data_IF_508755278180
#
_entry.id   IF_508755278180
#
_cell.length_a   1.000
_cell.length_b   1.000
_cell.length_c   1.000
_cell.angle_alpha   90.00
_cell.angle_beta   90.00
_cell.angle_gamma   90.00
#
_symmetry.space_group_name_H-M   'P 1'
#
loop_
_entity.id
_entity.type
_entity.pdbx_description
1 polymer ?
#
# COMPACT_ATOMS: atom_id res chain seq x y z
N UNK A 1 67.87 37.39 -56.58
CA UNK A 1 67.56 37.82 -55.63
C UNK A 1 65.57 37.68 -55.78
N UNK A 2 64.86 36.78 -54.43
CA UNK A 2 63.62 36.23 -54.83
C UNK A 2 63.15 36.94 -53.32
N UNK A 3 62.11 37.84 -53.51
CA UNK A 3 60.94 38.12 -52.51
C UNK A 3 60.33 37.05 -52.16
N UNK A 4 60.04 36.39 -51.09
CA UNK A 4 58.99 35.88 -50.29
C UNK A 4 57.59 36.73 -49.58
N UNK A 5 56.25 36.63 -49.89
CA UNK A 5 55.55 37.22 -49.09
C UNK A 5 55.34 36.42 -47.86
N UNK A 6 55.14 37.54 -46.87
CA UNK A 6 54.54 37.13 -45.21
C UNK A 6 53.30 36.92 -45.38
N UNK A 7 52.62 35.55 -45.10
CA UNK A 7 51.40 35.47 -44.99
C UNK A 7 50.70 35.74 -43.79
N UNK A 8 50.03 36.63 -43.38
CA UNK A 8 49.40 36.92 -41.79
C UNK A 8 48.21 36.11 -41.75
N UNK A 9 48.46 35.01 -40.52
CA UNK A 9 47.65 34.04 -40.15
C UNK A 9 46.52 34.77 -39.44
N UNK A 10 45.45 35.07 -39.50
CA UNK A 10 44.52 35.65 -38.24
C UNK A 10 43.62 34.36 -38.27
N UNK A 11 43.85 33.87 -36.85
CA UNK A 11 43.35 33.70 -35.40
C UNK A 11 41.85 34.11 -34.73
N UNK A 12 40.91 33.39 -35.36
CA UNK A 12 39.86 33.36 -35.09
C UNK A 12 39.49 32.93 -33.86
N UNK A 13 39.15 33.77 -32.93
CA UNK A 13 38.63 33.32 -31.30
C UNK A 13 37.17 33.01 -31.68
N UNK A 14 36.88 31.84 -31.55
CA UNK A 14 35.80 30.73 -31.74
C UNK A 14 35.48 31.24 -29.88
N UNK A 15 34.65 32.19 -29.69
CA UNK A 15 33.94 32.09 -28.45
C UNK A 15 32.96 31.09 -28.14
N UNK A 16 33.41 30.00 -27.26
CA UNK A 16 31.96 28.94 -27.15
C UNK A 16 31.15 29.99 -26.03
N UNK A 17 30.33 29.38 -26.79
CA UNK A 17 28.82 30.27 -25.91
C UNK A 17 28.71 28.90 -24.62
N UNK A 18 29.28 28.82 -23.39
CA UNK A 18 29.22 28.14 -22.68
C UNK A 18 27.05 28.28 -22.22
N UNK A 19 26.35 27.35 -22.71
CA UNK A 19 25.09 26.88 -22.41
C UNK A 19 24.61 27.16 -20.93
N UNK A 20 24.50 28.10 -19.79
CA UNK A 20 24.39 28.10 -19.00
C UNK A 20 23.12 27.62 -18.33
N UNK A 21 23.65 26.02 -17.60
CA UNK A 21 22.48 25.49 -17.34
C UNK A 21 21.35 26.31 -16.41
N UNK A 22 19.80 26.38 -16.77
CA UNK A 22 19.23 26.74 -15.71
C UNK A 22 19.78 26.77 -14.57
N UNK A 23 19.57 27.63 -13.42
CA UNK A 23 20.06 27.40 -12.55
C UNK A 23 18.60 27.00 -11.43
N UNK A 24 18.38 25.63 -10.96
CA UNK A 24 17.71 25.32 -10.12
C UNK A 24 16.74 25.71 -9.60
N UNK A 25 15.93 26.35 -9.20
CA UNK A 25 15.37 27.04 -7.90
C UNK A 25 14.90 26.33 -6.95
N UNK A 26 15.40 27.00 -5.74
CA UNK A 26 15.19 26.54 -4.52
C UNK A 26 13.59 25.74 -3.94
N UNK A 27 13.46 24.68 -4.53
CA UNK A 27 11.71 23.87 -4.18
C UNK A 27 11.70 23.59 -3.20
N UNK A 28 10.63 23.46 -2.00
CA UNK A 28 10.24 23.61 -0.89
C UNK A 28 8.55 22.53 -1.38
N UNK A 29 8.53 21.90 -1.05
CA UNK A 29 7.81 20.51 -0.85
C UNK A 29 7.20 20.37 0.48
N UNK A 30 5.92 20.84 0.43
CA UNK A 30 5.27 20.54 2.26
C UNK A 30 4.31 19.24 1.63
N UNK A 31 4.26 18.03 2.79
CA UNK A 31 3.58 16.97 2.44
C UNK A 31 3.15 16.72 3.85
N UNK A 32 1.40 16.77 3.62
CA UNK A 32 0.94 16.55 4.99
C UNK A 32 0.61 15.03 5.78
N UNK A 33 1.06 14.48 6.51
CA UNK A 33 0.49 13.38 7.27
C UNK A 33 -0.94 13.44 7.75
N UNK A 34 -2.11 13.07 7.45
CA UNK A 34 -2.60 12.70 8.14
C UNK A 34 -4.01 11.52 8.83
N UNK A 35 -3.33 11.32 10.11
CA UNK A 35 -3.81 9.75 10.94
C UNK A 35 -5.21 10.39 11.05
N UNK A 36 -6.47 9.49 10.65
CA UNK A 36 -7.37 9.38 11.64
C UNK A 36 -7.66 8.29 12.55
N UNK A 37 -7.74 8.77 13.53
CA UNK A 37 -8.05 7.96 14.82
C UNK A 37 -9.60 6.97 14.88
N UNK A 38 -9.85 5.82 14.79
CA UNK A 38 -10.63 5.01 15.04
C UNK A 38 -10.61 4.41 16.32
N UNK A 39 -11.18 3.72 16.82
CA UNK A 39 -11.77 2.52 18.01
C UNK A 39 -11.58 1.31 17.33
N UNK A 40 -10.46 0.77 17.69
CA UNK A 40 -9.97 -0.26 16.99
C UNK A 40 -9.88 -1.31 18.61
N UNK A 41 -10.53 -2.48 17.93
CA UNK A 41 -10.50 -3.56 19.18
C UNK A 41 -8.97 -3.95 19.45
N UNK A 42 -8.92 -4.32 21.07
CA UNK A 42 -7.51 -4.92 21.57
C UNK A 42 -7.26 -6.24 20.83
N UNK A 43 -5.71 -6.20 19.87
CA UNK A 43 -5.50 -7.33 19.86
C UNK A 43 -5.46 -8.69 20.31
N UNK A 44 -5.54 -9.72 20.19
CA UNK A 44 -5.66 -11.00 20.47
C UNK A 44 -4.50 -11.13 21.66
N UNK A 45 -3.04 -10.76 20.59
CA UNK A 45 -1.67 -11.02 21.71
C UNK A 45 -1.52 -9.13 22.07
N UNK A 46 -0.55 -9.36 23.21
CA UNK A 46 0.14 -8.27 23.92
C UNK A 46 1.19 -7.77 23.03
N UNK A 47 1.45 -8.86 21.87
CA UNK A 47 2.44 -9.16 21.18
C UNK A 47 2.12 -7.85 19.35
N UNK A 48 1.00 -8.12 19.46
CA UNK A 48 0.40 -7.34 18.16
C UNK A 48 -0.03 -6.05 18.65
N UNK A 49 0.27 -5.40 19.76
CA UNK A 49 -0.29 -4.39 20.09
C UNK A 49 0.60 -3.41 18.97
N UNK A 50 -0.37 -2.45 18.41
CA UNK A 50 0.11 -1.28 17.76
C UNK A 50 0.98 -0.63 18.41
N UNK A 51 2.21 -0.17 17.56
CA UNK A 51 3.36 1.24 17.76
C UNK A 51 2.41 2.60 17.61
N UNK A 52 2.73 3.39 18.78
CA UNK A 52 1.81 5.16 19.13
C UNK A 52 2.01 5.51 17.23
N UNK A 53 3.85 5.39 17.12
CA UNK A 53 4.12 5.86 15.85
C UNK A 53 3.59 5.29 14.12
N UNK A 54 2.82 4.09 14.56
CA UNK A 54 3.05 3.34 13.21
C UNK A 54 1.95 4.31 12.09
N UNK A 55 2.44 4.24 11.12
CA UNK A 55 2.01 4.81 9.64
C UNK A 55 2.87 6.27 9.70
N UNK A 56 3.40 7.31 10.87
CA UNK A 56 3.83 7.96 10.90
C UNK A 56 5.68 7.78 10.70
N UNK A 57 5.82 6.85 11.39
CA UNK A 57 7.35 6.29 11.36
C UNK A 57 7.82 6.48 9.53
N UNK A 58 6.84 5.90 9.14
CA UNK A 58 7.48 5.50 7.30
C UNK A 58 7.15 6.61 6.74
N UNK A 59 6.31 7.47 6.71
CA UNK A 59 6.51 8.97 6.20
C UNK A 59 7.64 9.68 7.07
N UNK A 60 7.95 9.57 8.27
CA UNK A 60 9.25 10.09 8.58
C UNK A 60 10.36 9.77 7.80
N UNK A 61 10.47 8.76 7.74
CA UNK A 61 11.88 7.59 6.52
C UNK A 61 11.87 8.26 5.61
N UNK A 62 10.29 8.08 4.85
CA UNK A 62 9.98 8.94 3.35
C UNK A 62 11.28 10.37 3.68
N UNK A 63 10.85 10.81 4.46
CA UNK A 63 11.31 12.33 4.33
C UNK A 63 12.80 12.40 4.53
N UNK A 64 13.34 11.49 5.16
CA UNK A 64 15.05 11.18 5.37
C UNK A 64 15.35 10.90 3.65
N UNK A 65 15.36 9.96 3.40
CA UNK A 65 15.39 9.74 2.27
C UNK A 65 15.08 10.70 0.77
N UNK A 66 13.88 11.52 0.88
CA UNK A 66 13.97 12.85 -0.19
C UNK A 66 14.66 13.76 0.55
N UNK A 67 14.70 14.08 1.07
CA UNK A 67 16.17 15.44 1.96
C UNK A 67 17.47 14.28 1.63
N UNK A 68 17.51 13.21 1.60
CA UNK A 68 18.72 12.97 1.27
C UNK A 68 19.20 12.96 -0.28
N UNK A 69 18.57 12.77 -0.92
CA UNK A 69 18.68 13.66 -2.60
C UNK A 69 18.57 14.75 -2.85
N UNK A 70 17.32 15.28 -2.16
CA UNK A 70 17.20 16.70 -2.51
C UNK A 70 17.90 17.90 -2.12
N UNK A 71 18.99 17.76 -1.21
CA UNK A 71 20.27 18.40 -0.87
C UNK A 71 21.37 18.81 -1.99
N UNK A 72 21.35 17.86 -2.80
CA UNK A 72 21.97 17.76 -4.21
C UNK A 72 21.21 19.05 -5.11
N UNK A 73 20.22 18.82 -4.85
CA UNK A 73 19.29 19.60 -6.20
C UNK A 73 18.19 20.80 -5.70
N UNK A 74 18.79 21.14 -4.41
CA UNK A 74 18.16 22.33 -3.67
C UNK A 74 16.69 22.32 -3.48
N UNK A 75 16.43 20.99 -3.25
CA UNK A 75 14.79 20.74 -2.93
C UNK A 75 15.11 20.00 -1.36
N UNK A 76 13.71 20.62 -0.70
CA UNK A 76 13.46 20.60 0.78
C UNK A 76 12.36 20.17 0.67
N UNK A 77 12.47 19.26 1.44
CA UNK A 77 10.96 18.56 1.53
C UNK A 77 10.69 18.66 3.31
N UNK A 78 9.47 19.01 3.77
CA UNK A 78 8.88 19.56 5.20
C UNK A 78 7.72 18.43 5.11
N UNK A 79 7.45 17.55 6.59
CA UNK A 79 6.38 16.75 6.74
C UNK A 79 5.50 17.42 7.82
N UNK A 80 4.38 17.88 7.40
CA UNK A 80 3.13 18.16 8.65
C UNK A 80 2.53 17.46 9.33
N UNK A 81 2.90 16.91 10.18
CA UNK A 81 2.15 15.86 10.62
C UNK A 81 0.81 15.98 11.92
N UNK A 82 -0.16 15.53 11.11
CA UNK A 82 -1.98 15.74 11.94
C UNK A 82 -2.67 14.71 12.13
N UNK A 83 -3.29 15.00 13.62
CA UNK A 83 -3.84 13.16 13.93
C UNK A 83 -5.56 14.28 14.50
N UNK A 84 -6.53 13.68 14.25
CA UNK A 84 -8.00 14.18 14.69
C UNK A 84 -8.75 12.50 14.34
N UNK A 85 -9.96 12.72 15.08
CA UNK A 85 -11.22 11.54 14.91
C UNK A 85 -11.81 12.10 13.66
N UNK A 86 -13.20 11.51 13.11
CA UNK A 86 -13.64 11.62 12.18
C UNK A 86 -14.41 13.05 11.98
N UNK A 87 -14.74 13.39 13.16
CA UNK A 87 -15.58 14.71 13.70
C UNK A 87 -14.66 16.14 13.27
N UNK A 88 -13.39 16.20 13.69
CA UNK A 88 -12.16 16.71 13.46
C UNK A 88 -11.54 16.90 12.23
N UNK A 89 -12.16 16.30 11.31
CA UNK A 89 -11.39 16.11 9.74
C UNK A 89 -11.18 17.72 9.22
N UNK A 90 -12.37 18.44 9.02
CA UNK A 90 -12.52 19.93 8.32
C UNK A 90 -11.62 20.67 9.08
N UNK A 91 -11.58 20.67 10.54
CA UNK A 91 -10.68 21.75 11.36
C UNK A 91 -8.90 21.24 10.78
N UNK A 92 -8.32 19.70 10.64
CA UNK A 92 -7.25 19.18 10.33
C UNK A 92 -7.12 19.76 8.90
N UNK A 93 -8.32 19.45 8.07
CA UNK A 93 -7.75 19.54 6.54
C UNK A 93 -7.49 21.42 6.60
N UNK A 94 -8.42 22.12 7.04
CA UNK A 94 -8.30 23.88 7.04
C UNK A 94 -6.73 24.22 7.67
N UNK A 95 -6.61 23.30 8.39
CA UNK A 95 -5.31 23.77 9.13
C UNK A 95 -3.92 23.26 8.20
N UNK A 96 -4.14 21.99 7.69
CA UNK A 96 -2.96 21.80 6.50
C UNK A 96 -3.03 23.19 5.43
N UNK A 97 -4.22 23.09 4.52
CA UNK A 97 -4.04 24.25 3.98
C UNK A 97 -3.64 25.24 3.99
N UNK A 98 -3.81 25.96 5.88
CA UNK A 98 -2.84 27.11 6.21
C UNK A 98 -1.87 27.18 6.12
N UNK A 99 -0.98 25.71 6.60
CA UNK A 99 0.19 25.80 6.42
C UNK A 99 1.20 25.60 5.00
N UNK A 100 0.30 25.43 3.75
CA UNK A 100 0.35 25.50 2.98
C UNK A 100 0.68 24.59 2.55
N UNK A 101 0.05 22.91 2.58
CA UNK A 101 0.61 21.85 2.32
C UNK A 101 -0.41 21.35 1.01
N UNK A 102 -0.01 21.32 -0.04
CA UNK A 102 -1.07 20.76 -1.20
C UNK A 102 -1.13 19.27 -1.47
N UNK A 103 -0.10 18.35 -0.80
CA UNK A 103 -0.15 16.78 -0.70
C UNK A 103 -0.52 16.09 0.26
N UNK A 104 -1.39 15.29 0.80
CA UNK A 104 -1.66 15.08 1.41
C UNK A 104 -1.95 13.59 1.86
N UNK A 105 -0.69 12.71 2.47
CA UNK A 105 -0.91 11.18 2.84
C UNK A 105 -2.07 11.09 3.71
N UNK A 106 -2.50 10.16 3.66
CA UNK A 106 -4.27 9.96 4.49
C UNK A 106 -3.91 8.51 5.08
N UNK A 107 -3.68 8.68 6.26
CA UNK A 107 -3.77 7.21 7.18
C UNK A 107 -5.60 7.03 7.87
N UNK A 108 -6.25 6.41 7.30
CA UNK A 108 -8.08 6.48 7.14
C UNK A 108 -8.66 5.59 7.19
N UNK A 109 -9.48 4.77 7.36
CA UNK A 109 -11.01 4.13 6.75
C UNK A 109 -11.45 4.61 5.26
N UNK A 110 -12.47 3.61 4.73
CA UNK A 110 -12.58 4.22 3.19
C UNK A 110 -13.47 5.46 3.50
N UNK A 111 -14.50 5.25 4.54
CA UNK A 111 -15.24 6.66 4.75
C UNK A 111 -15.02 7.58 5.06
N UNK A 112 -13.79 8.04 5.93
CA UNK A 112 -12.61 9.31 6.20
C UNK A 112 -12.14 9.71 5.15
N UNK A 113 -11.58 8.74 4.34
CA UNK A 113 -10.85 8.81 3.44
C UNK A 113 -11.73 9.59 1.92
N UNK A 114 -13.25 9.39 1.89
CA UNK A 114 -14.43 10.09 0.91
C UNK A 114 -14.37 11.42 1.29
N UNK A 115 -14.77 11.52 3.13
CA UNK A 115 -15.05 12.77 3.49
C UNK A 115 -13.84 13.48 3.86
N UNK A 116 -12.67 12.83 3.57
CA UNK A 116 -11.38 14.12 3.15
C UNK A 116 -11.16 14.38 1.69
N UNK A 117 -11.61 13.46 0.69
CA UNK A 117 -11.46 14.08 -0.59
C UNK A 117 -12.81 14.75 -1.00
N UNK A 118 -13.64 14.99 -0.31
CA UNK A 118 -14.77 15.83 -0.92
C UNK A 118 -14.92 17.27 0.05
N UNK A 119 -14.36 17.45 1.06
CA UNK A 119 -13.84 19.03 1.73
C UNK A 119 -13.35 19.58 0.62
N UNK A 120 -13.87 20.88 0.51
CA UNK A 120 -13.68 22.49 0.01
C UNK A 120 -12.00 22.77 -0.76
N UNK A 121 -11.61 22.24 0.66
CA UNK A 121 -9.77 22.67 1.10
C UNK A 121 -8.70 21.25 0.11
N UNK A 122 -9.55 19.92 -0.60
CA UNK A 122 -9.14 18.99 -1.06
C UNK A 122 -9.42 19.24 -2.49
N UNK A 123 -9.93 20.10 -3.13
CA UNK A 123 -10.49 20.21 -4.40
C UNK A 123 -9.07 20.53 -5.12
N UNK A 124 -8.13 21.44 -4.43
CA UNK A 124 -7.21 21.39 -5.04
C UNK A 124 -5.84 20.77 -4.38
N UNK A 125 -6.18 20.04 -3.78
CA UNK A 125 -4.95 19.15 -3.24
C UNK A 125 -4.91 17.75 -3.94
N UNK A 126 -3.78 17.20 -3.58
CA UNK A 126 -3.73 15.76 -4.08
C UNK A 126 -3.46 14.74 -2.75
N UNK A 127 -4.48 14.24 -2.81
CA UNK A 127 -4.91 13.05 -1.69
C UNK A 127 -4.28 11.82 -1.95
N UNK A 128 -3.40 11.58 -1.20
CA UNK A 128 -2.63 10.22 -1.51
C UNK A 128 -2.75 9.03 -0.37
N UNK A 129 -3.67 7.50 -0.40
CA UNK A 129 -4.65 6.54 0.28
C UNK A 129 -3.26 5.60 0.85
N UNK A 130 -2.96 5.98 1.88
CA UNK A 130 -2.02 4.54 2.53
C UNK A 130 -2.92 3.53 2.98
N UNK A 131 -3.68 3.42 3.47
CA UNK A 131 -4.23 2.57 4.36
C UNK A 131 -5.77 1.91 4.20
N UNK A 132 -6.50 2.69 3.19
CA UNK A 132 -8.08 2.39 3.22
C UNK A 132 -7.53 1.79 1.75
N UNK A 133 -8.41 -0.15 2.14
CA UNK A 133 -8.36 -1.23 1.07
C UNK A 133 -9.49 -1.20 0.43
N UNK A 134 -10.81 -0.67 0.57
CA UNK A 134 -11.85 -1.07 -0.01
C UNK A 134 -11.71 -1.10 -1.47
N UNK A 135 -12.65 -1.72 -2.07
CA UNK A 135 -12.33 -1.94 -3.69
C UNK A 135 -13.13 -0.88 -4.25
N UNK A 136 -14.40 -0.32 -3.64
CA UNK A 136 -15.16 0.69 -4.11
C UNK A 136 -14.46 2.19 -4.12
N UNK A 137 -13.12 2.33 -3.35
CA UNK A 137 -12.55 3.50 -3.84
C UNK A 137 -11.85 3.55 -4.93
N UNK A 138 -11.90 2.63 -5.50
CA UNK A 138 -11.38 2.32 -7.02
C UNK A 138 -12.19 1.90 -7.98
N UNK A 139 -13.28 1.89 -7.84
CA UNK A 139 -14.67 1.86 -8.90
C UNK A 139 -15.60 2.81 -8.52
N UNK A 140 -16.87 2.79 -8.11
CA UNK A 140 -18.16 3.31 -8.20
C UNK A 140 -18.09 4.99 -7.14
N UNK A 141 -16.66 4.59 -6.12
CA UNK A 141 -16.58 5.75 -5.56
C UNK A 141 -15.26 6.62 -5.36
N UNK A 142 -14.67 6.76 -6.80
CA UNK A 142 -13.16 6.88 -6.90
C UNK A 142 -13.51 8.48 -7.12
N UNK A 143 -12.60 9.42 -6.49
CA UNK A 143 -11.89 10.30 -6.65
C UNK A 143 -11.11 11.24 -7.77
N UNK A 144 -10.91 11.96 -8.54
CA UNK A 144 -9.77 12.60 -8.99
C UNK A 144 -8.80 13.04 -8.64
N UNK A 145 -9.16 13.41 -7.39
CA UNK A 145 -7.85 13.81 -6.00
C UNK A 145 -7.32 12.94 -5.66
N UNK A 146 -7.48 11.77 -5.67
CA UNK A 146 -7.17 10.80 -4.80
C UNK A 146 -6.06 9.85 -5.63
N UNK A 147 -4.75 8.97 -4.96
CA UNK A 147 -4.09 8.20 -5.23
C UNK A 147 -4.10 6.82 -4.44
N UNK A 148 -3.80 5.81 -5.12
CA UNK A 148 -4.30 5.28 -3.98
C UNK A 148 -3.04 4.10 -3.81
N UNK A 149 -1.78 4.11 -2.91
CA UNK A 149 -0.85 3.45 -2.85
C UNK A 149 -1.29 2.41 -2.18
N UNK A 150 -2.03 2.79 -1.17
CA UNK A 150 -3.22 1.01 -0.08
C UNK A 150 -3.08 -0.02 -1.38
N UNK A 151 -3.03 -1.20 -1.42
CA UNK A 151 -3.92 -1.94 -2.02
C UNK A 151 -5.18 -2.27 -2.03
N UNK A 152 -5.99 -2.86 -2.71
CA UNK A 152 -7.12 -2.57 -2.53
C UNK A 152 -7.29 -4.50 -2.29
N UNK A 153 -8.51 -4.98 -1.70
CA UNK A 153 -8.44 -6.12 -0.91
C UNK A 153 -8.97 -7.00 -2.27
N UNK A 154 -9.50 -6.75 -3.20
CA UNK A 154 -9.18 -7.68 -4.63
C UNK A 154 -8.14 -7.75 -4.78
N UNK A 155 -6.49 -6.84 -5.06
CA UNK A 155 -5.29 -7.15 -5.23
C UNK A 155 -4.38 -8.37 -3.90
N UNK A 156 -4.71 -8.23 -2.51
CA UNK A 156 -4.44 -9.21 -1.68
C UNK A 156 -5.22 -10.35 -1.82
N UNK A 157 -6.39 -10.64 -2.01
CA UNK A 157 -6.90 -11.43 -2.32
C UNK A 157 -6.40 -12.51 -3.60
N UNK A 158 -6.31 -11.55 -4.76
CA UNK A 158 -5.65 -12.10 -6.30
C UNK A 158 -4.27 -12.51 -6.17
N UNK A 159 -3.54 -11.72 -5.51
CA UNK A 159 -2.10 -12.13 -4.83
C UNK A 159 -1.84 -13.53 -4.06
N UNK A 160 -3.04 -13.75 -3.31
CA UNK A 160 -2.76 -15.33 -2.21
C UNK A 160 -3.34 -16.54 -3.38
N UNK A 161 -4.79 -16.04 -4.18
CA UNK A 161 -5.29 -17.00 -5.10
C UNK A 161 -4.42 -17.48 -6.20
N UNK A 162 -3.00 -16.72 -6.82
CA UNK A 162 -2.76 -17.54 -7.70
C UNK A 162 -1.60 -18.40 -6.91
N UNK A 163 -1.15 -17.69 -5.84
CA UNK A 163 -0.21 -18.95 -5.20
C UNK A 163 -1.00 -20.11 -4.49
N UNK A 164 -2.11 -20.27 -4.00
CA UNK A 164 -3.16 -21.12 -3.55
C UNK A 164 -3.22 -21.91 -5.31
N UNK A 165 -3.83 -21.48 -6.44
CA UNK A 165 -3.97 -21.92 -7.20
C UNK A 165 -2.74 -22.77 -8.39
N UNK A 166 -1.63 -22.00 -8.24
CA UNK A 166 -0.45 -22.70 -9.06
C UNK A 166 0.15 -23.81 -7.67
N UNK A 167 -0.18 -23.81 -6.37
CA UNK A 167 -0.10 -24.99 -5.74
C UNK A 167 -1.31 -26.27 -5.72
N UNK A 168 -2.06 -25.80 -6.33
CA UNK A 168 -3.06 -26.91 -6.66
C UNK A 168 -4.36 -27.30 -5.72
N UNK A 169 -4.04 -25.70 -4.80
CA UNK A 169 -5.09 -25.74 -3.80
C UNK A 169 -6.17 -25.18 -4.22
N UNK A 170 -7.49 -25.94 -5.08
CA UNK A 170 -8.01 -25.44 -5.75
C UNK A 170 -9.60 -25.67 -5.23
N UNK A 171 -9.68 -26.24 -4.40
CA UNK A 171 -11.01 -26.86 -3.78
C UNK A 171 -10.48 -25.83 -2.33
N UNK A 172 -11.55 -24.64 -1.85
CA UNK A 172 -11.41 -23.56 -0.55
C UNK A 172 -12.45 -23.94 0.04
N UNK A 173 -12.53 -23.91 1.32
CA UNK A 173 -12.69 -23.65 2.55
C UNK A 173 -12.63 -22.54 2.52
N UNK A 174 -13.79 -21.38 2.28
CA UNK A 174 -14.08 -20.36 3.03
C UNK A 174 -14.36 -20.01 4.35
N UNK A 175 -13.84 -19.09 5.62
CA UNK A 175 -14.54 -18.85 6.97
C UNK A 175 -14.03 -17.23 6.74
N UNK A 176 -15.16 -17.11 7.05
CA UNK A 176 -15.23 -15.43 7.45
C UNK A 176 -15.72 -14.69 8.93
N UNK A 177 -15.25 -14.04 8.99
CA UNK A 177 -16.04 -13.13 10.23
C UNK A 177 -17.39 -13.03 9.99
N UNK A 178 -18.10 -12.19 11.04
CA UNK A 178 -19.65 -11.17 11.10
C UNK A 178 -19.52 -10.12 11.26
N UNK A 179 -18.28 -9.91 11.23
CA UNK A 179 -18.03 -7.70 11.02
C UNK A 179 -18.01 -7.28 9.60
N UNK A 180 -17.93 -6.55 9.19
CA UNK A 180 -18.61 -5.55 8.08
C UNK A 180 -17.34 -5.96 6.92
N UNK A 181 -15.98 -5.62 7.62
CA UNK A 181 -14.66 -5.72 6.89
C UNK A 181 -14.18 -7.12 6.24
N UNK A 182 -14.52 -7.92 7.65
CA UNK A 182 -14.82 -9.90 6.71
C UNK A 182 -15.46 -9.76 5.99
N UNK A 183 -16.63 -9.44 6.12
CA UNK A 183 -17.65 -9.95 4.37
C UNK A 183 -16.66 -9.40 3.39
N UNK A 184 -16.23 -7.81 3.59
CA UNK A 184 -15.62 -6.77 2.70
C UNK A 184 -14.64 -8.10 1.68
N UNK A 185 -13.83 -8.76 2.76
CA UNK A 185 -12.78 -9.82 2.36
C UNK A 185 -13.01 -10.54 1.82
N UNK A 186 -13.92 -11.49 2.16
CA UNK A 186 -14.62 -13.04 1.63
C UNK A 186 -15.24 -12.55 0.53
N UNK A 187 -15.49 -11.42 0.17
CA UNK A 187 -16.27 -11.07 -1.59
C UNK A 187 -15.13 -11.05 -2.15
N UNK A 188 -13.80 -10.26 -1.62
CA UNK A 188 -12.47 -10.42 -2.45
C UNK A 188 -12.17 -11.89 -2.77
N UNK A 189 -12.23 -12.69 -1.52
CA UNK A 189 -11.44 -13.79 -1.97
C UNK A 189 -13.17 -14.75 -2.95
N UNK A 190 -14.21 -14.47 -2.77
CA UNK A 190 -15.17 -14.92 -3.80
C UNK A 190 -14.40 -15.10 -5.41
N UNK A 191 -14.54 -13.53 -5.27
CA UNK A 191 -13.94 -12.87 -6.27
C UNK A 191 -12.71 -13.50 -7.28
N UNK A 192 -11.64 -13.55 -6.00
CA UNK A 192 -10.39 -14.13 -6.73
C UNK A 192 -10.65 -15.48 -6.95
N UNK A 193 -11.54 -16.66 -6.44
CA UNK A 193 -11.29 -17.70 -6.61
C UNK A 193 -12.20 -17.87 -7.99
N UNK A 194 -13.37 -16.99 -8.32
CA UNK A 194 -13.72 -17.45 -9.99
C UNK A 194 -12.91 -16.91 -10.89
N UNK A 195 -12.22 -15.71 -10.53
CA UNK A 195 -10.94 -15.41 -11.42
C UNK A 195 -9.44 -16.05 -12.10
N UNK A 196 -9.81 -16.83 -10.88
CA UNK A 196 -8.52 -18.20 -11.02
C UNK A 196 -8.99 -19.23 -10.88
N UNK A 197 -10.04 -19.90 -11.30
CA UNK A 197 -10.66 -21.12 -11.08
C UNK A 197 -10.39 -22.00 -10.40
N UNK A 198 -10.62 -21.74 -8.85
CA UNK A 198 -10.81 -22.07 -7.67
C UNK A 198 -12.45 -22.14 -7.66
N UNK A 199 -12.85 -23.41 -6.40
CA UNK A 199 -14.14 -23.73 -6.18
C UNK A 199 -14.39 -23.32 -5.01
N UNK A 200 -15.19 -22.36 -4.27
CA UNK A 200 -15.53 -22.47 -2.85
C UNK A 200 -16.30 -23.51 -2.51
N UNK A 201 -15.94 -24.59 -1.99
CA UNK A 201 -16.86 -26.43 -1.91
C UNK A 201 -17.87 -25.78 -0.74
N UNK A 202 -17.01 -24.91 0.39
CA UNK A 202 -17.98 -24.63 1.42
C UNK A 202 -18.11 -23.01 2.26
N UNK A 203 -18.75 -22.42 2.61
CA UNK A 203 -18.99 -21.20 3.55
C UNK A 203 -19.34 -21.43 4.79
N UNK A 204 -18.60 -20.67 5.96
CA UNK A 204 -18.70 -20.44 6.79
C UNK A 204 -18.51 -18.91 7.57
N UNK A 205 -19.62 -18.82 8.39
CA UNK A 205 -19.76 -17.84 9.19
C UNK A 205 -18.90 -17.85 10.66
N UNK A 206 -18.49 -16.80 11.23
CA UNK A 206 -17.71 -17.01 12.50
C UNK A 206 -18.36 -16.35 13.35
N UNK A 207 -19.46 -16.50 13.87
CA UNK A 207 -20.09 -15.11 15.15
C UNK A 207 -19.62 -15.00 16.07
N UNK A 208 -19.20 -13.43 15.66
CA UNK A 208 -18.44 -13.10 17.18
C UNK A 208 -19.56 -12.67 18.09
N UNK A 209 -19.07 -13.64 19.11
CA UNK A 209 -19.77 -13.68 20.34
C UNK A 209 -19.44 -13.09 21.53
N UNK A 210 -18.20 -12.29 21.24
CA UNK A 210 -17.70 -11.98 22.58
C UNK A 210 -16.65 -13.06 22.65
N UNK A 211 -15.71 -13.39 23.93
CA UNK A 211 -14.84 -14.54 24.19
C UNK A 211 -13.54 -14.53 23.11
N UNK A 212 -13.58 -13.37 22.87
CA UNK A 212 -12.12 -13.20 21.61
C UNK A 212 -10.96 -12.37 22.31
N UNK A 213 -11.73 -11.85 23.49
CA UNK A 213 -10.38 -10.66 24.41
C UNK A 213 -10.04 -11.49 25.77
N UNK A 214 -8.66 -10.98 26.19
CA UNK A 214 -7.86 -11.91 26.85
C UNK A 214 -8.91 -11.89 28.44
N UNK A 215 -9.55 -11.07 29.03
CA UNK A 215 -10.79 -11.24 30.08
C UNK A 215 -11.55 -12.51 30.06
N UNK A 216 -11.83 -12.89 29.00
CA UNK A 216 -13.20 -14.09 28.48
C UNK A 216 -12.24 -15.12 29.50
N UNK A 217 -13.66 -15.84 29.24
CA UNK A 217 -12.91 -16.99 29.81
C UNK A 217 -14.11 -18.25 29.76
N UNK A 218 -14.00 -19.85 30.27
CA UNK A 218 -14.93 -20.98 29.77
C UNK A 218 -15.25 -20.83 28.32
N UNK A 219 -16.52 -21.11 28.23
CA UNK A 219 -17.04 -21.69 27.03
C UNK A 219 -17.20 -20.81 25.69
N UNK A 220 -16.91 -19.58 26.10
CA UNK A 220 -17.11 -18.56 25.26
C UNK A 220 -15.59 -17.78 24.45
N UNK A 221 -14.49 -18.88 25.23
CA UNK A 221 -13.09 -18.55 24.48
C UNK A 221 -13.30 -18.88 23.29
N UNK A 222 -13.17 -18.24 22.06
CA UNK A 222 -12.80 -18.71 20.75
C UNK A 222 -12.22 -19.91 20.43
N UNK A 223 -11.16 -20.03 20.82
CA UNK A 223 -10.09 -21.16 20.79
C UNK A 223 -10.99 -22.74 21.32
N UNK A 224 -12.17 -22.55 22.03
CA UNK A 224 -12.09 -23.94 22.40
C UNK A 224 -13.97 -23.90 21.49
N UNK A 225 -13.96 -22.64 20.74
CA UNK A 225 -15.37 -22.76 20.21
C UNK A 225 -14.91 -23.96 18.59
N UNK A 226 -13.64 -23.06 17.89
CA UNK A 226 -13.28 -23.12 16.51
C UNK A 226 -13.01 -24.96 16.36
N UNK A 227 -12.79 -26.12 17.22
CA UNK A 227 -12.51 -27.27 16.85
C UNK A 227 -14.33 -27.88 16.60
N UNK A 228 -15.57 -27.43 16.90
CA UNK A 228 -16.75 -27.63 16.73
C UNK A 228 -16.92 -26.84 15.53
N UNK A 229 -16.89 -25.62 15.07
CA UNK A 229 -17.35 -24.98 13.95
C UNK A 229 -16.62 -25.45 12.88
N UNK A 230 -15.26 -26.29 13.05
CA UNK A 230 -14.76 -26.80 11.66
C UNK A 230 -14.67 -27.91 11.94
N UNK A 231 -16.09 -29.05 12.79
CA UNK A 231 -16.43 -29.80 12.59
C UNK A 231 -16.97 -30.28 10.98
N UNK A 232 -17.08 -31.18 10.20
CA UNK A 232 -17.70 -31.96 8.89
C UNK A 232 -17.94 -31.31 8.13
N UNK A 233 -16.38 -30.20 8.06
CA UNK A 233 -16.26 -29.28 6.87
C UNK A 233 -16.36 -30.45 5.61
N UNK A 234 -16.77 -29.68 4.33
CA UNK A 234 -16.64 -30.38 3.36
C UNK A 234 -15.34 -30.46 2.80
N UNK A 235 -14.75 -31.52 1.48
CA UNK A 235 -13.77 -32.14 1.75
C UNK A 235 -12.93 -30.71 0.84
N UNK A 236 -11.73 -30.78 1.19
CA UNK A 236 -11.23 -29.14 0.43
C UNK A 236 -9.99 -29.14 0.41
N UNK A 237 -8.74 -28.66 -0.33
CA UNK A 237 -7.33 -28.92 -0.32
C UNK A 237 -6.94 -27.84 0.96
N UNK A 238 -7.63 -26.53 0.92
CA UNK A 238 -7.36 -25.07 2.34
C UNK A 238 -8.45 -24.78 2.66
N UNK A 239 -8.10 -23.95 4.16
CA UNK A 239 -8.99 -23.56 4.52
C UNK A 239 -8.51 -21.65 4.22
N UNK A 240 -9.24 -21.09 3.68
CA UNK A 240 -8.84 -19.48 3.08
C UNK A 240 -9.89 -18.41 4.53
N UNK A 241 -9.31 -17.71 4.57
CA UNK A 241 -9.63 -16.77 5.85
C UNK A 241 -9.79 -15.92 6.00
N UNK A 242 -11.42 -14.79 6.06
CA UNK A 242 -11.75 -13.36 6.20
C UNK A 242 -11.48 -12.95 7.41
N UNK A 243 -10.74 -12.31 8.16
CA UNK A 243 -10.83 -11.87 9.52
C UNK A 243 -9.73 -10.89 9.89
N UNK A 244 -10.25 -9.86 9.31
CA UNK A 244 -9.72 -8.54 9.41
C UNK A 244 -9.88 -7.64 10.77
N UNK A 245 -10.91 -8.07 11.04
CA UNK A 245 -11.26 -8.14 12.81
C UNK A 245 -10.85 -8.23 13.94
N UNK A 246 -9.81 -9.27 13.01
CA UNK A 246 -9.10 -10.66 14.07
C UNK A 246 -9.65 -11.27 15.45
N UNK A 247 -10.77 -11.78 15.35
CA UNK A 247 -11.79 -12.33 15.91
C UNK A 247 -10.69 -13.40 16.21
N UNK A 248 -10.63 -14.55 15.46
CA UNK A 248 -10.84 -16.54 15.30
C UNK A 248 -9.84 -17.00 14.31
N UNK A 249 -9.54 -16.23 13.47
CA UNK A 249 -8.46 -16.95 12.30
C UNK A 249 -6.99 -17.55 13.14
N UNK A 250 -6.38 -16.21 13.54
CA UNK A 250 -5.31 -16.65 14.89
C UNK A 250 -5.22 -18.15 14.80
N UNK A 251 -6.59 -18.77 15.15
CA UNK A 251 -6.58 -19.75 15.90
C UNK A 251 -6.48 -21.49 14.99
N UNK A 252 -6.71 -20.63 13.83
CA UNK A 252 -7.43 -22.00 12.92
C UNK A 252 -5.89 -22.74 12.42
N UNK A 253 -4.89 -22.47 12.24
CA UNK A 253 -3.98 -23.36 11.66
C UNK A 253 -3.63 -24.12 12.84
N UNK A 254 -4.21 -24.23 14.26
CA UNK A 254 -3.84 -25.02 15.63
C UNK A 254 -5.20 -25.55 16.12
N UNK A 255 -5.94 -24.72 15.20
CA UNK A 255 -7.27 -25.77 16.32
C UNK A 255 -8.49 -26.64 15.38
N UNK A 256 -8.37 -26.30 13.90
CA UNK A 256 -9.10 -27.08 12.68
C UNK A 256 -9.05 -28.47 13.13
N UNK A 257 -10.28 -28.87 13.17
CA UNK A 257 -10.85 -30.14 12.85
C UNK A 257 -9.55 -31.12 12.01
N UNK A 258 -9.66 -31.00 11.19
CA UNK A 258 -8.98 -31.42 9.79
C UNK A 258 -7.77 -30.62 9.54
N UNK A 259 -6.29 -31.25 9.90
CA UNK A 259 -5.04 -30.64 9.37
C UNK A 259 -4.93 -30.02 8.13
N UNK A 260 -5.69 -29.33 7.49
CA UNK A 260 -5.47 -28.33 5.94
C UNK A 260 -4.42 -27.21 5.92
N UNK A 261 -4.16 -26.82 5.21
CA UNK A 261 -3.25 -25.48 5.03
C UNK A 261 -3.90 -24.17 5.25
N UNK A 262 -3.84 -23.28 5.83
CA UNK A 262 -4.53 -21.98 6.35
C UNK A 262 -3.99 -21.06 5.66
N UNK A 263 -4.65 -19.98 4.82
CA UNK A 263 -4.19 -18.77 4.37
C UNK A 263 -5.53 -17.63 4.03
N UNK A 264 -5.04 -16.45 4.07
CA UNK A 264 -5.77 -15.04 4.58
C UNK A 264 -5.06 -14.62 5.27
N UNK A 265 -6.41 -13.87 6.45
CA UNK A 265 -5.79 -13.11 7.80
C UNK A 265 -4.88 -14.33 8.81
N UNK A 266 -4.58 -15.43 8.32
CA UNK A 266 -4.20 -16.26 8.93
C UNK A 266 -2.92 -17.63 8.13
N UNK A 267 -1.95 -18.37 8.72
CA UNK A 267 -1.33 -19.35 8.21
C UNK A 267 -0.51 -18.20 7.23
N UNK A 268 -0.77 -18.54 6.16
CA UNK A 268 -0.05 -17.61 4.81
C UNK A 268 -0.76 -17.21 4.80
N UNK A 269 0.00 -15.30 4.86
CA UNK A 269 -0.47 -13.71 4.85
C UNK A 269 -0.14 -13.47 3.74
N UNK A 270 -0.89 -12.50 3.07
CA UNK A 270 -0.51 -11.53 2.22
C UNK A 270 -0.32 -10.46 3.05
N UNK A 271 0.70 -9.70 2.55
CA UNK A 271 1.04 -8.29 3.30
C UNK A 271 1.65 -7.71 2.11
N UNK A 272 2.13 -6.14 1.93
CA UNK A 272 3.03 -5.47 1.69
C UNK A 272 3.82 -5.13 2.24
N UNK A 273 4.48 -5.54 3.06
CA UNK A 273 5.61 -5.46 3.64
C UNK A 273 5.76 -6.67 5.00
N UNK A 274 7.22 -7.46 5.05
CA UNK A 274 7.58 -8.50 5.82
C UNK A 274 9.16 -8.26 6.11
N UNK A 275 9.57 -7.92 7.10
CA UNK A 275 10.88 -7.85 8.15
C UNK A 275 11.66 -8.70 7.55
N UNK A 276 11.38 -10.23 6.91
CA UNK A 276 12.48 -10.67 6.44
C UNK A 276 12.24 -11.04 5.23
N UNK A 277 12.24 -10.03 4.56
CA UNK A 277 11.97 -9.50 2.98
C UNK A 277 13.41 -9.27 2.64
N UNK A 278 14.39 -9.87 2.26
CA UNK A 278 15.76 -9.89 1.77
C UNK A 278 16.40 -9.67 0.71
N UNK A 279 15.27 -9.71 -0.52
CA UNK A 279 15.50 -9.40 -1.43
C UNK A 279 15.42 -8.67 -2.55
N UNK A 280 16.21 -8.29 -3.37
CA UNK A 280 15.73 -6.40 -4.20
C UNK A 280 16.10 -5.49 -4.00
N UNK A 281 16.77 -5.41 -2.56
CA UNK A 281 17.82 -4.46 -1.88
C UNK A 281 16.27 -3.79 -0.24
N UNK A 282 15.26 -4.75 -0.25
CA UNK A 282 14.50 -4.81 1.06
C UNK A 282 15.31 -4.82 2.25
N UNK A 283 16.10 -5.89 2.61
CA UNK A 283 17.17 -5.23 3.70
C UNK A 283 17.77 -4.17 4.04
N UNK A 284 17.68 -3.43 3.32
CA UNK A 284 18.52 -2.99 3.18
C UNK A 284 17.28 -1.17 3.85
N UNK A 285 16.70 -0.84 3.15
CA UNK A 285 15.27 -0.44 3.99
C UNK A 285 14.71 -0.59 5.05
N UNK A 286 14.84 -2.14 5.60
CA UNK A 286 14.35 -2.38 6.54
C UNK A 286 15.20 -2.17 7.81
N UNK A 287 16.85 -2.00 7.43
CA UNK A 287 17.60 -1.92 8.61
C UNK A 287 17.59 -0.32 8.62
N UNK A 288 17.55 0.66 7.35
CA UNK A 288 17.68 2.14 7.48
C UNK A 288 16.14 2.30 8.47
N UNK A 289 14.83 1.67 8.77
CA UNK A 289 13.59 1.91 9.51
C UNK A 289 14.16 1.34 10.92
N UNK A 290 14.69 0.34 11.60
CA UNK A 290 14.97 -0.23 12.50
C UNK A 290 15.84 0.79 13.19
N UNK A 291 16.83 1.39 12.76
CA UNK A 291 17.68 2.49 13.00
C UNK A 291 17.27 3.39 13.03
N UNK A 292 16.35 4.44 12.88
CA UNK A 292 15.57 5.35 13.30
C UNK A 292 14.18 4.87 14.24
N UNK A 293 13.93 4.28 13.71
CA UNK A 293 12.55 3.54 14.79
C UNK A 293 12.69 2.89 16.17
N UNK A 294 13.74 2.06 16.01
CA UNK A 294 14.26 1.09 17.01
C UNK A 294 13.04 0.21 17.01
N UNK A 295 12.32 -0.57 16.19
CA UNK A 295 11.26 -1.06 15.81
C UNK A 295 11.50 -2.13 13.99
N UNK A 296 10.71 -3.10 13.94
CA UNK A 296 10.44 -3.40 12.74
C UNK A 296 9.85 -3.05 11.53
N UNK A 297 9.31 -2.43 10.58
CA UNK A 297 8.59 -1.68 9.64
C UNK A 297 7.18 -2.68 9.34
N UNK A 298 6.07 -2.28 9.54
CA UNK A 298 4.75 -2.80 9.28
C UNK A 298 4.14 -2.30 8.39
N UNK A 299 2.92 -2.74 7.57
CA UNK A 299 2.52 -2.98 6.32
C UNK A 299 2.23 -1.15 5.94
N UNK A 300 1.44 -0.66 6.89
CA UNK A 300 1.27 0.82 7.05
C UNK A 300 2.63 1.96 7.13
N UNK A 301 3.49 0.79 7.81
CA UNK A 301 4.56 2.25 7.50
C UNK A 301 5.31 2.37 6.44
N UNK A 302 5.32 1.37 5.63
CA UNK A 302 5.94 0.87 4.40
C UNK A 302 4.98 1.43 3.34
N UNK A 303 3.49 1.61 3.61
CA UNK A 303 2.99 2.46 2.73
C UNK A 303 2.69 3.74 2.82
N UNK A 304 2.74 4.22 3.80
CA UNK A 304 3.71 5.85 3.93
C UNK A 304 4.55 5.87 3.54
N UNK A 305 5.76 5.72 3.47
CA UNK A 305 7.46 5.80 3.17
C UNK A 305 6.96 6.01 1.92
N UNK A 306 6.24 4.45 1.64
CA UNK A 306 6.39 5.05 -0.15
C UNK A 306 5.46 6.21 -0.97
N UNK A 307 4.12 6.05 -0.21
CA UNK A 307 3.70 7.71 -0.24
C UNK A 307 4.60 8.87 -0.41
N UNK A 308 4.93 9.12 0.30
CA UNK A 308 6.19 10.10 0.66
C UNK A 308 7.02 10.23 -0.38
N UNK A 309 7.38 9.22 -0.57
CA UNK A 309 8.75 8.55 -1.39
C UNK A 309 8.38 9.12 -2.99
N UNK A 310 7.03 8.66 -3.42
CA UNK A 310 6.21 9.12 -4.73
C UNK A 310 6.44 10.23 -4.76
N UNK A 311 5.53 10.87 -4.10
CA UNK A 311 6.04 12.49 -3.69
C UNK A 311 7.42 13.05 -4.51
N UNK A 312 8.14 12.32 -3.53
CA UNK A 312 9.20 12.82 -3.60
C UNK A 312 9.91 12.86 -4.85
N UNK A 313 9.87 11.33 -5.55
CA UNK A 313 10.34 11.37 -6.93
C UNK A 313 9.77 12.01 -7.63
N UNK A 314 8.44 12.42 -7.79
CA UNK A 314 7.57 13.51 -8.47
C UNK A 314 8.34 14.75 -8.45
N UNK A 315 8.46 15.33 -7.43
CA UNK A 315 9.06 16.78 -6.90
C UNK A 315 10.35 16.58 -7.77
N UNK A 316 11.47 15.50 -7.56
CA UNK A 316 12.62 15.67 -8.30
C UNK A 316 12.53 15.43 -9.62
N UNK A 317 11.21 14.85 -10.55
CA UNK A 317 11.65 15.11 -11.48
C UNK A 317 11.12 15.94 -12.25
N UNK A 318 9.94 16.83 -11.85
CA UNK A 318 9.44 17.78 -12.62
C UNK A 318 9.86 18.88 -11.54
N UNK A 319 10.38 19.06 -10.88
CA UNK A 319 11.21 20.71 -10.06
C UNK A 319 10.03 21.30 -10.11
N UNK A 320 8.85 20.77 -9.56
CA UNK A 320 7.85 21.34 -9.04
C UNK A 320 7.31 20.69 -7.82
N UNK A 321 6.47 21.80 -7.22
CA UNK A 321 5.81 21.22 -5.96
C UNK A 321 4.27 21.60 -5.51
N UNK A 322 3.85 21.88 -6.61
CA UNK A 322 2.36 22.06 -7.19
C UNK A 322 1.52 20.54 -7.22
N UNK A 323 0.20 20.22 -6.68
CA UNK A 323 -0.44 19.31 -6.93
C UNK A 323 -1.01 18.69 -7.91
N UNK A 324 -0.93 19.50 -9.10
CA UNK A 324 -1.58 19.17 -10.36
C UNK A 324 -0.73 19.19 -11.12
N UNK A 325 0.67 19.45 -11.01
CA UNK A 325 2.21 19.09 -11.62
C UNK A 325 2.26 17.49 -11.05
N UNK A 326 2.22 17.87 -10.09
CA UNK A 326 2.94 16.42 -9.10
C UNK A 326 2.17 15.26 -9.48
N UNK A 327 0.39 15.10 -9.55
CA UNK A 327 -0.48 14.50 -10.42
C UNK A 327 0.02 13.53 -11.16
N UNK A 328 -0.35 14.97 -12.16
CA UNK A 328 0.32 14.52 -14.01
C UNK A 328 1.19 14.05 -14.01
N UNK A 329 2.37 14.49 -12.99
CA UNK A 329 3.60 13.82 -13.18
C UNK A 329 3.54 11.79 -12.60
N UNK A 330 2.71 11.67 -12.00
CA UNK A 330 2.58 10.10 -11.03
C UNK A 330 1.67 9.14 -12.02
N UNK A 331 0.65 10.28 -12.64
CA UNK A 331 -0.57 9.58 -13.65
C UNK A 331 0.58 9.28 -14.92
N UNK A 332 1.43 9.78 -15.04
CA UNK A 332 2.81 9.33 -16.41
C UNK A 332 2.95 7.97 -16.97
N UNK A 333 3.26 7.41 -18.26
CA UNK A 333 4.25 6.70 -18.35
C UNK A 333 5.38 6.61 -17.98
N UNK A 334 6.44 7.80 -17.72
CA UNK A 334 7.36 8.13 -17.01
C UNK A 334 7.76 8.14 -15.68
N UNK A 335 6.70 7.85 -15.14
CA UNK A 335 6.60 7.61 -13.51
C UNK A 335 6.86 6.24 -13.13
N UNK A 336 8.14 6.00 -12.44
CA UNK A 336 8.58 4.46 -11.91
C UNK A 336 9.36 4.70 -10.62
N UNK A 337 8.90 3.61 -9.86
CA UNK A 337 9.04 3.94 -8.18
C UNK A 337 9.83 2.47 -7.92
N UNK A 338 10.94 2.37 -6.88
CA UNK A 338 10.95 1.13 -6.48
C UNK A 338 10.81 0.74 -5.37
N UNK A 339 9.72 -0.38 -5.39
CA UNK A 339 8.74 -0.86 -4.03
C UNK A 339 9.39 -2.07 -3.73
N UNK A 340 10.63 -2.25 -3.63
CA UNK A 340 11.83 -3.36 -3.40
C UNK A 340 10.87 -5.00 -3.25
N UNK A 341 10.07 -4.65 -4.27
CA UNK A 341 9.47 -6.12 -4.77
C UNK A 341 9.68 -7.14 -5.97
N UNK A 342 10.62 -6.49 -6.66
CA UNK A 342 11.36 -7.08 -8.09
C UNK A 342 10.57 -6.30 -9.19
N UNK A 343 9.87 -5.40 -9.39
CA UNK A 343 9.30 -5.05 -10.33
C UNK A 343 9.17 -3.21 -9.87
N UNK A 344 9.05 -2.44 -10.51
CA UNK A 344 9.09 -1.22 -10.54
C UNK A 344 8.12 -1.05 -10.29
N UNK A 345 7.05 -0.12 -9.79
CA UNK A 345 5.85 0.61 -9.49
C UNK A 345 5.42 1.15 -10.23
N UNK A 346 4.20 1.69 -10.69
CA UNK A 346 3.49 2.75 -11.37
C UNK A 346 1.79 2.91 -11.13
N UNK A 347 1.51 3.96 -11.47
CA UNK A 347 -0.32 3.99 -11.28
C UNK A 347 -0.51 3.80 -12.37
N UNK A 348 -2.09 3.26 -12.28
CA UNK A 348 -3.28 2.69 -13.27
C UNK A 348 -3.69 3.75 -13.51
N UNK A 349 -3.92 4.98 -15.06
CA UNK A 349 -4.57 5.89 -15.19
C UNK A 349 -6.09 5.98 -15.19
N UNK A 350 -6.83 4.11 -14.97
CA UNK A 350 -8.09 4.27 -14.79
C UNK A 350 -8.74 4.00 -13.75
N UNK A 351 -8.05 4.38 -12.54
CA UNK A 351 -8.38 4.10 -11.23
C UNK A 351 -7.54 4.68 -10.08
N UNK A 352 -6.57 5.07 -10.90
CA UNK A 352 -5.38 5.80 -9.40
C UNK A 352 -4.89 4.82 -8.84
N UNK A 353 -4.78 3.26 -8.62
CA UNK A 353 -4.08 2.62 -8.07
C UNK A 353 -2.67 2.15 -8.37
N UNK A 354 -1.84 2.47 -7.40
CA UNK A 354 -0.38 2.26 -7.50
C UNK A 354 -0.75 0.45 -7.77
N UNK A 355 0.28 0.00 -8.97
CA UNK A 355 0.38 -1.45 -9.18
C UNK A 355 1.61 -1.89 -7.54
N UNK A 356 1.15 -2.81 -7.20
CA UNK A 356 2.06 -3.72 -6.38
C UNK A 356 2.10 -5.36 -6.54
N UNK A 357 3.50 -5.68 -6.15
CA UNK A 357 3.77 -7.13 -5.76
C UNK A 357 3.03 -7.06 -4.40
N UNK A 358 2.79 -8.33 -3.86
CA UNK A 358 1.82 -8.60 -2.49
C UNK A 358 3.02 -9.56 -2.34
N UNK A 359 3.68 -9.50 -0.90
CA UNK A 359 4.46 -10.80 -0.16
C UNK A 359 3.40 -11.78 0.01
N UNK A 360 3.80 -12.72 -0.19
CA UNK A 360 2.87 -13.91 1.10
C UNK A 360 4.40 -14.16 1.67
N UNK A 361 3.63 -14.22 3.28
CA UNK A 361 4.86 -14.59 4.49
C UNK A 361 4.04 -15.27 5.53
N UNK A 362 4.59 -16.16 6.05
CA UNK A 362 4.10 -16.58 7.29
C UNK A 362 4.46 -15.86 8.69
N UNK A 363 4.32 -15.98 10.17
CA UNK A 363 4.82 -15.18 10.95
C UNK A 363 6.36 -15.13 11.07
N UNK A 364 7.13 -15.73 9.90
CA UNK A 364 8.83 -15.63 10.33
C UNK A 364 9.36 -15.40 9.27
N UNK A 365 8.83 -16.10 7.84
CA UNK A 365 9.83 -15.64 6.75
C UNK A 365 8.63 -15.50 5.62
N UNK A 366 9.42 -15.07 4.37
CA UNK A 366 8.81 -15.08 2.88
C UNK A 366 8.54 -15.65 2.19
N UNK A 367 7.57 -16.38 1.86
CA UNK A 367 7.50 -17.66 0.78
C UNK A 367 7.27 -17.17 -0.24
N UNK A 368 6.99 -15.88 -0.93
CA UNK A 368 7.01 -15.61 -2.45
C UNK A 368 6.35 -14.18 -2.57
N UNK A 369 6.33 -13.32 -3.12
CA UNK A 369 5.47 -12.15 -3.63
C UNK A 369 4.92 -12.47 -4.90
N UNK A 370 3.81 -12.23 -5.34
CA UNK A 370 2.67 -12.23 -6.28
C UNK A 370 2.83 -10.79 -7.31
N UNK A 371 2.28 -10.91 -8.26
CA UNK A 371 2.04 -12.09 -9.15
C UNK A 371 3.05 -13.01 -9.27
N UNK A 372 2.43 -14.47 -9.53
CA UNK A 372 3.29 -15.43 -10.06
C UNK A 372 3.62 -15.60 -11.29
N UNK A 373 4.57 -15.98 -11.36
CA UNK A 373 5.42 -16.40 -12.95
C UNK A 373 4.29 -16.68 -14.36
N UNK A 374 3.37 -17.64 -13.60
CA UNK A 374 2.46 -18.01 -14.98
C UNK A 374 1.25 -17.20 -15.05
N UNK A 375 0.73 -15.94 -14.20
CA UNK A 375 -0.21 -15.68 -14.47
C UNK A 375 0.65 -14.11 -15.37
N UNK A 376 0.38 -14.23 -16.63
CA UNK A 376 0.86 -13.48 -17.66
C UNK A 376 -0.58 -12.09 -17.97
N UNK A 377 0.08 -10.75 -18.45
CA UNK A 377 -0.39 -9.90 -18.89
C UNK A 377 -0.15 -9.06 -19.66
N UNK A 378 -0.62 -8.11 -20.84
CA UNK A 378 -0.43 -7.70 -22.03
C UNK A 378 0.63 -6.45 -21.62
N UNK A 379 0.02 -5.82 -20.30
CA UNK A 379 1.06 -4.44 -20.04
C UNK A 379 1.76 -4.79 -18.93
N UNK A 380 1.92 -5.57 -18.18
CA UNK A 380 2.38 -5.63 -16.78
C UNK A 380 1.99 -6.70 -15.73
N UNK A 381 2.69 -7.77 -15.56
CA UNK A 381 2.24 -8.57 -14.51
C UNK A 381 1.23 -8.23 -13.24
N UNK A 382 1.60 -6.94 -13.00
CA UNK A 382 1.07 -6.41 -11.55
C UNK A 382 -0.66 -6.22 -11.97
N UNK A 383 -0.66 -5.58 -13.38
CA UNK A 383 -2.12 -5.53 -13.56
C UNK A 383 -3.05 -7.41 -13.46
N UNK A 384 -2.52 -8.54 -13.26
CA UNK A 384 -3.17 -9.47 -13.13
C UNK A 384 -3.50 -9.32 -11.25
N UNK A 385 -3.32 -8.29 -10.70
CA UNK A 385 -3.52 -8.20 -9.72
C UNK A 385 -5.08 -7.35 -9.78
N UNK A 386 -5.99 -7.58 -8.43
CA UNK A 386 -7.30 -6.64 -8.56
C UNK A 386 -7.89 -6.31 -9.34
N UNK A 387 -8.68 -4.92 -10.03
CA UNK A 387 -9.60 -5.10 -11.09
C UNK A 387 -8.57 -3.84 -12.25
N UNK A 388 -8.78 -4.82 -13.03
CA UNK A 388 -8.05 -4.51 -14.43
C UNK A 388 -9.31 -3.37 -15.16
N UNK A 389 -8.37 -2.74 -16.55
CA UNK A 389 -9.00 -1.94 -17.40
C UNK A 389 -10.08 -2.39 -17.61
N UNK A 390 -10.62 -3.08 -18.02
CA UNK A 390 -11.64 -3.68 -18.76
C UNK A 390 -13.09 -3.79 -17.55
N UNK A 391 -12.41 -4.16 -16.30
CA UNK A 391 -13.36 -4.42 -15.40
C UNK A 391 -13.42 -3.15 -14.26
N UNK A 392 -12.61 -2.04 -14.99
CA UNK A 392 -12.99 -0.54 -13.79
C UNK A 392 -14.06 -0.08 -14.28
N UNK A 393 -15.31 0.23 -12.74
CA UNK A 393 -16.16 1.00 -12.75
C UNK A 393 -16.04 2.47 -12.71
N UNK A 394 -14.84 3.04 -12.53
CA UNK A 394 -14.28 4.14 -11.90
C UNK A 394 -14.28 5.43 -12.77
N UNK A 395 -15.19 6.19 -12.75
CA UNK A 395 -15.84 7.54 -13.70
C UNK A 395 -15.22 8.43 -13.18
N UNK A 396 -13.92 9.44 -13.43
CA UNK A 396 -13.23 10.26 -13.15
C UNK A 396 -14.63 12.02 -13.76
#
# INVERSE_FOLDING_TARGET
>A
MIRLPFAALLLGLSASALAQMPAHADVVAKIGVLVVERETPLPLSRLDLPPEDEALAGARVGLIDNNTTGRFLKHTYELVEQRTDAAGLPAAMAGLAAEGVGMVVTVADADALLAIADLPEAAEMLVVNATASDDRLRGADCRANVLHVAPSRAMIADGLAQYMVWKRWTDWLLVHGSHPEDALMAEAYRRAARKFGAEIVEERVFEDTGGARRSDSGHVLVQKQIPVFMQRAEEHDIVVVADESQVFGAYLPYRAWDPRPVAGDAGLVASMWHASHESWGATQLQRRFERETKRRMRDSDYLTWLAVRAIGEAVTRTNASDPATIREYLLSDAFEIAGFKGQALSFRPWNNQLRHGVILADGKLVVTVSPQEEFLHQHTRLDTLGFDEPESTCEF
#
